data_IF_181053398620
#
_entry.id   IF_181053398620
#
_cell.length_a   1.000
_cell.length_b   1.000
_cell.length_c   1.000
_cell.angle_alpha   90.00
_cell.angle_beta   90.00
_cell.angle_gamma   90.00
#
_symmetry.space_group_name_H-M   'P 1'
#
loop_
_entity.id
_entity.type
_entity.pdbx_description
1 polymer ?
#
# COMPACT_ATOMS: atom_id res chain seq x y z
N UNK A 1 26.52 47.60 -49.95
CA UNK A 1 27.45 46.58 -49.94
C UNK A 1 27.92 45.70 -49.00
N UNK A 2 27.16 44.37 -48.88
CA UNK A 2 27.76 43.31 -48.16
C UNK A 2 27.88 43.47 -46.40
N UNK A 3 27.40 42.61 -45.65
CA UNK A 3 26.77 41.22 -46.10
C UNK A 3 26.01 40.54 -44.67
N UNK A 4 25.09 39.48 -45.04
CA UNK A 4 24.60 38.67 -43.81
C UNK A 4 25.08 38.02 -43.64
N UNK A 5 24.71 37.69 -42.31
CA UNK A 5 25.11 36.37 -41.50
C UNK A 5 23.71 36.12 -40.56
N UNK A 6 22.96 35.20 -41.04
CA UNK A 6 22.26 34.63 -40.00
C UNK A 6 22.67 34.03 -38.82
N UNK A 7 22.24 34.28 -37.54
CA UNK A 7 22.56 33.61 -36.35
C UNK A 7 21.90 32.44 -36.64
N UNK A 8 22.80 31.11 -36.81
CA UNK A 8 22.56 30.09 -36.48
C UNK A 8 21.54 29.28 -35.52
N UNK A 9 20.62 28.88 -35.14
CA UNK A 9 20.26 28.24 -33.85
C UNK A 9 20.73 26.70 -34.51
N UNK A 10 21.69 26.52 -33.16
CA UNK A 10 22.00 25.64 -32.55
C UNK A 10 21.24 25.28 -30.99
N UNK A 11 20.37 24.69 -30.92
CA UNK A 11 20.12 24.01 -29.96
C UNK A 11 20.34 22.86 -29.37
N UNK A 12 21.54 22.81 -28.93
CA UNK A 12 21.85 21.19 -28.95
C UNK A 12 21.68 20.50 -27.68
N UNK A 13 20.72 19.63 -27.53
CA UNK A 13 20.35 19.11 -26.71
C UNK A 13 18.90 18.09 -26.39
N UNK A 14 18.69 17.32 -27.97
CA UNK A 14 17.93 16.38 -27.33
C UNK A 14 18.06 15.55 -26.53
N UNK A 15 18.10 16.27 -25.07
CA UNK A 15 17.82 15.37 -23.44
C UNK A 15 16.93 14.31 -23.63
N UNK A 16 17.51 13.30 -24.64
CA UNK A 16 16.25 11.92 -24.60
C UNK A 16 16.14 11.92 -23.26
N UNK A 17 15.32 12.49 -22.02
CA UNK A 17 14.86 12.17 -20.68
C UNK A 17 14.12 10.92 -20.88
N UNK A 18 14.83 9.77 -20.44
CA UNK A 18 14.15 8.57 -19.96
C UNK A 18 13.27 9.07 -18.86
N UNK A 19 12.19 9.92 -18.59
CA UNK A 19 12.02 10.32 -17.95
C UNK A 19 11.16 9.18 -17.12
N UNK A 20 11.39 8.82 -15.69
CA UNK A 20 10.68 7.68 -15.01
C UNK A 20 9.16 7.66 -14.80
N UNK A 21 8.79 9.46 -15.61
CA UNK A 21 7.09 9.21 -15.91
C UNK A 21 6.37 8.56 -16.95
N UNK A 22 7.96 8.20 -18.06
CA UNK A 22 7.24 7.97 -19.45
C UNK A 22 7.28 5.93 -18.96
N UNK A 23 8.26 6.03 -18.12
CA UNK A 23 7.59 4.42 -17.28
C UNK A 23 6.98 4.19 -16.60
N UNK A 24 6.62 4.89 -16.06
CA UNK A 24 4.90 4.78 -14.56
C UNK A 24 4.12 4.82 -15.68
N UNK A 25 4.23 5.41 -16.64
CA UNK A 25 2.85 5.79 -17.47
C UNK A 25 2.76 4.75 -18.49
N UNK A 26 3.86 4.00 -18.75
CA UNK A 26 3.91 2.60 -19.56
C UNK A 26 3.56 1.35 -18.57
N UNK A 27 4.10 1.19 -17.47
CA UNK A 27 3.55 -0.19 -16.97
C UNK A 27 3.51 0.40 -15.20
N UNK A 28 1.90 0.95 -15.13
CA UNK A 28 1.30 1.20 -14.26
C UNK A 28 1.38 0.22 -12.91
N UNK A 29 1.18 -1.27 -13.45
CA UNK A 29 1.81 -2.22 -12.20
C UNK A 29 2.41 -2.03 -12.06
N UNK A 30 3.83 -2.55 -12.41
CA UNK A 30 5.17 -2.02 -12.06
C UNK A 30 5.04 -1.14 -10.91
N UNK A 31 4.89 0.44 -11.25
CA UNK A 31 4.67 1.19 -10.18
C UNK A 31 3.82 0.87 -9.00
N UNK A 32 2.92 0.11 -9.43
CA UNK A 32 2.06 -0.49 -7.96
C UNK A 32 3.02 -1.12 -7.24
N UNK A 33 3.03 -2.35 -7.91
CA UNK A 33 4.18 -3.16 -7.27
C UNK A 33 5.47 -2.31 -6.13
N UNK A 34 5.70 -1.28 -7.16
CA UNK A 34 7.41 -0.97 -6.27
C UNK A 34 6.47 -0.13 -5.08
N UNK A 35 5.04 0.38 -5.19
CA UNK A 35 4.90 1.19 -4.08
C UNK A 35 4.17 0.19 -2.96
N UNK A 36 4.24 -0.86 -2.99
CA UNK A 36 3.64 -2.13 -2.48
C UNK A 36 4.95 -2.81 -1.46
N UNK A 37 5.99 -3.02 -2.75
CA UNK A 37 6.89 -3.29 -2.06
C UNK A 37 8.02 -2.52 -1.19
N UNK A 38 7.85 -1.03 -1.22
CA UNK A 38 8.87 0.11 -0.54
C UNK A 38 7.46 0.49 0.43
N UNK A 39 6.23 -0.09 0.67
CA UNK A 39 5.51 0.40 1.99
C UNK A 39 5.57 -0.81 2.73
N UNK A 40 5.69 -1.85 2.21
CA UNK A 40 6.17 -3.43 2.73
C UNK A 40 7.63 -3.55 3.70
N UNK A 41 8.61 -3.39 2.75
CA UNK A 41 9.99 -3.58 3.41
C UNK A 41 10.05 -1.53 4.40
N UNK A 42 9.59 -0.89 4.18
CA UNK A 42 9.95 0.23 4.73
C UNK A 42 9.02 0.23 6.24
N UNK A 43 8.15 -0.12 6.45
CA UNK A 43 7.15 -0.21 7.41
C UNK A 43 7.21 -1.13 8.04
N UNK A 44 8.03 -2.55 7.69
CA UNK A 44 8.08 -3.67 8.58
C UNK A 44 9.49 -3.53 9.21
N UNK A 45 10.69 -2.81 7.97
CA UNK A 45 12.06 -3.11 8.52
C UNK A 45 12.48 -1.74 10.07
N UNK A 46 11.78 -1.09 9.32
CA UNK A 46 11.89 0.47 10.42
C UNK A 46 11.55 0.18 11.67
N UNK A 47 10.14 -0.51 11.86
CA UNK A 47 9.19 -0.30 13.44
C UNK A 47 10.25 -2.02 14.11
N UNK A 48 10.32 -2.64 13.50
CA UNK A 48 11.57 -4.16 13.29
C UNK A 48 12.78 -3.78 14.18
N UNK A 49 13.32 -2.48 13.98
CA UNK A 49 14.70 -2.18 14.65
C UNK A 49 14.68 -1.57 15.28
N UNK A 50 13.33 -0.25 15.47
CA UNK A 50 13.53 0.74 16.63
C UNK A 50 12.41 0.44 17.62
N UNK A 51 11.27 -0.63 17.73
CA UNK A 51 10.29 -0.68 18.77
C UNK A 51 11.07 -1.87 19.45
N UNK A 52 10.89 -1.48 20.36
CA UNK A 52 11.06 -1.80 21.35
C UNK A 52 10.20 -3.12 22.23
N UNK A 53 9.14 -2.82 21.81
CA UNK A 53 8.20 -3.44 22.35
C UNK A 53 6.86 -3.55 21.11
N UNK A 54 5.92 -4.41 20.67
CA UNK A 54 4.42 -4.28 20.43
C UNK A 54 3.89 -3.18 20.70
N UNK A 55 3.28 -2.69 19.65
CA UNK A 55 2.00 -1.49 20.61
C UNK A 55 0.99 -2.65 21.29
N UNK A 56 0.12 -1.57 21.94
CA UNK A 56 -1.04 -2.19 23.17
C UNK A 56 -1.90 -3.46 22.22
N UNK A 57 -2.56 -2.63 21.27
CA UNK A 57 -3.50 -3.18 20.39
C UNK A 57 -2.84 -4.90 19.98
N UNK A 58 -2.13 -4.96 19.08
CA UNK A 58 -1.16 -5.82 18.82
C UNK A 58 -1.17 -6.88 19.83
N UNK A 59 -0.83 -6.69 21.20
CA UNK A 59 -0.54 -7.09 22.17
C UNK A 59 -2.03 -8.04 22.73
N UNK A 60 -2.87 -6.88 22.65
CA UNK A 60 -4.36 -7.56 22.70
C UNK A 60 -4.57 -8.70 21.92
N UNK A 61 -4.47 -8.44 20.57
CA UNK A 61 -4.32 -9.04 19.61
C UNK A 61 -3.57 -10.30 19.69
N UNK A 62 -2.76 -11.02 19.80
CA UNK A 62 -1.61 -11.95 20.36
C UNK A 62 -2.50 -12.44 21.25
N UNK A 63 -2.88 -12.07 22.61
CA UNK A 63 -3.37 -12.88 23.69
C UNK A 63 -4.66 -13.09 22.96
N UNK A 64 -5.76 -12.70 22.72
CA UNK A 64 -7.31 -13.41 21.78
C UNK A 64 -6.51 -13.95 20.54
N UNK A 65 -5.72 -13.80 19.74
CA UNK A 65 -5.54 -14.81 18.73
C UNK A 65 -5.16 -16.29 18.82
N UNK A 66 -3.90 -16.02 20.26
CA UNK A 66 -3.96 -17.87 20.84
C UNK A 66 -5.18 -18.32 21.12
N UNK A 67 -6.06 -17.81 21.57
CA UNK A 67 -7.36 -18.69 21.76
C UNK A 67 -8.49 -19.02 20.89
N UNK A 68 -8.59 -18.46 19.63
CA UNK A 68 -9.02 -18.85 17.83
C UNK A 68 -10.39 -18.61 17.94
N UNK A 69 -10.71 -17.44 19.31
CA UNK A 69 -11.87 -16.96 19.11
C UNK A 69 -12.30 -16.39 18.02
N UNK A 70 -13.78 -16.57 17.73
CA UNK A 70 -14.24 -15.86 16.51
C UNK A 70 -14.66 -14.61 16.88
N UNK A 71 -15.64 -14.28 18.06
CA UNK A 71 -16.01 -12.75 18.18
C UNK A 71 -15.16 -12.97 20.46
N UNK A 72 -14.89 -11.43 20.55
CA UNK A 72 -14.86 -10.91 21.85
C UNK A 72 -15.90 -9.93 21.91
N UNK A 73 -15.74 -9.51 23.09
CA UNK A 73 -16.94 -8.15 23.95
C UNK A 73 -16.65 -6.81 22.99
N UNK A 74 -15.37 -6.91 22.62
CA UNK A 74 -14.97 -6.05 21.60
C UNK A 74 -15.31 -6.26 20.12
N UNK A 75 -14.76 -6.68 19.23
CA UNK A 75 -14.68 -7.07 17.43
C UNK A 75 -14.37 -8.49 17.35
N UNK A 76 -14.79 -9.09 16.11
CA UNK A 76 -14.55 -10.01 15.21
C UNK A 76 -12.95 -10.08 15.13
N UNK A 77 -12.37 -11.62 15.65
CA UNK A 77 -10.95 -11.55 15.74
C UNK A 77 -10.13 -11.69 14.57
N UNK A 78 -10.59 -11.66 13.55
CA UNK A 78 -9.85 -11.68 12.12
C UNK A 78 -8.55 -11.25 12.12
N UNK A 79 -8.28 -9.97 13.34
CA UNK A 79 -6.37 -9.75 13.02
C UNK A 79 -6.12 -10.11 14.06
N UNK A 80 -6.57 -10.57 15.20
CA UNK A 80 -5.66 -11.81 16.16
C UNK A 80 -5.51 -12.81 15.59
N UNK A 81 -6.42 -13.67 14.58
CA UNK A 81 -6.14 -14.50 14.06
C UNK A 81 -4.95 -14.64 12.90
N UNK A 82 -4.62 -13.85 12.10
CA UNK A 82 -3.47 -13.35 11.10
C UNK A 82 -2.28 -13.00 11.99
N UNK A 83 -2.39 -12.17 13.65
CA UNK A 83 -1.23 -12.06 14.37
C UNK A 83 -0.87 -13.45 14.76
N UNK A 84 -1.52 -14.41 15.24
CA UNK A 84 -1.64 -16.07 15.77
C UNK A 84 -0.49 -16.41 14.74
N UNK A 85 -1.31 -16.67 13.04
CA UNK A 85 -1.02 -17.38 12.13
C UNK A 85 0.44 -16.73 11.63
N UNK A 86 1.27 -15.42 12.07
CA UNK A 86 2.30 -14.75 11.73
C UNK A 86 3.30 -15.29 12.26
N UNK A 87 2.99 -15.38 13.46
CA UNK A 87 3.38 -15.99 14.90
C UNK A 87 3.76 -17.29 14.78
N UNK A 88 3.24 -18.31 14.63
CA UNK A 88 3.30 -19.68 14.46
C UNK A 88 3.67 -19.87 13.29
N UNK A 89 4.22 -19.49 12.00
CA UNK A 89 5.40 -19.57 10.74
C UNK A 89 6.27 -19.03 11.14
N UNK A 90 6.74 -17.86 12.24
CA UNK A 90 7.78 -17.19 12.18
C UNK A 90 8.52 -17.45 13.64
N UNK A 91 7.90 -17.89 14.69
CA UNK A 91 8.46 -17.70 16.25
C UNK A 91 8.71 -16.60 16.81
N UNK A 92 7.91 -15.65 16.12
CA UNK A 92 8.29 -14.74 16.48
C UNK A 92 7.04 -13.48 16.53
N UNK A 93 6.96 -12.64 17.99
CA UNK A 93 5.93 -11.89 18.66
C UNK A 93 6.19 -10.18 17.64
N UNK A 94 7.78 -10.31 17.61
CA UNK A 94 8.27 -8.83 17.11
C UNK A 94 7.70 -8.55 15.54
N UNK A 95 8.84 -8.72 14.69
CA UNK A 95 8.50 -8.06 13.78
C UNK A 95 7.26 -8.61 12.30
N UNK A 96 6.50 -9.78 12.68
CA UNK A 96 6.00 -10.57 11.55
C UNK A 96 4.76 -9.64 12.04
N UNK A 97 3.98 -9.02 13.19
CA UNK A 97 2.74 -8.44 12.96
C UNK A 97 3.33 -6.83 11.87
N UNK A 98 4.44 -6.29 12.02
CA UNK A 98 4.41 -5.15 10.72
C UNK A 98 4.47 -5.07 9.34
N UNK A 99 4.84 -7.38 9.00
CA UNK A 99 4.54 -7.56 8.10
C UNK A 99 3.18 -7.89 7.44
N UNK A 100 2.20 -8.50 8.30
CA UNK A 100 1.02 -8.64 8.25
C UNK A 100 0.02 -7.20 8.16
N UNK A 101 0.17 -6.60 9.00
CA UNK A 101 -0.08 -4.96 9.17
C UNK A 101 0.13 -4.55 7.44
N UNK A 102 1.35 -4.37 6.79
CA UNK A 102 1.71 -3.94 5.47
C UNK A 102 1.41 -5.13 4.79
N UNK A 103 1.08 -6.20 4.35
CA UNK A 103 -0.04 -6.56 3.66
C UNK A 103 -0.88 -6.36 3.30
N UNK A 104 -1.80 -6.50 4.43
CA UNK A 104 -2.68 -5.51 4.66
C UNK A 104 -2.95 -4.16 3.68
N UNK A 105 -2.39 -3.27 4.34
CA UNK A 105 -2.17 -2.39 3.71
C UNK A 105 -1.96 -2.58 2.16
N UNK A 106 -1.01 -3.06 1.62
CA UNK A 106 -0.97 -3.75 -0.11
C UNK A 106 -2.04 -3.65 -0.33
N UNK A 107 -2.20 -4.64 0.15
CA UNK A 107 -3.94 -5.24 -0.53
C UNK A 107 -5.21 -4.32 -0.87
N UNK A 108 -4.78 -3.34 0.79
CA UNK A 108 -5.67 -2.07 0.26
C UNK A 108 -5.40 -1.04 -0.51
N UNK A 109 -4.30 -1.04 -1.26
CA UNK A 109 -3.73 -0.27 -2.41
C UNK A 109 -4.07 -0.93 -3.73
N UNK A 110 -3.87 -2.18 -4.00
CA UNK A 110 -4.26 -2.82 -4.89
C UNK A 110 -5.55 -3.27 -5.19
N UNK A 111 -6.58 -3.05 -4.38
CA UNK A 111 -8.24 -3.14 -4.34
C UNK A 111 -8.35 -1.44 -4.73
N UNK A 112 -7.84 -0.38 -4.04
CA UNK A 112 -8.07 0.81 -4.88
C UNK A 112 -7.97 1.42 -5.86
N UNK A 113 -6.33 0.69 -6.38
CA UNK A 113 -6.21 1.00 -8.38
C UNK A 113 -7.18 0.36 -9.00
N UNK A 114 -7.67 -1.32 -8.40
CA UNK A 114 -8.62 -1.84 -9.29
C UNK A 114 -9.37 -0.78 -9.36
N UNK A 115 -10.70 0.01 -8.56
CA UNK A 115 -11.57 0.30 -8.53
C UNK A 115 -11.25 1.77 -9.28
N UNK A 116 -10.13 2.57 -8.56
CA UNK A 116 -9.59 3.64 -9.93
C UNK A 116 -9.50 3.62 -11.26
N UNK A 117 -8.65 2.39 -11.33
CA UNK A 117 -8.34 2.51 -13.22
C UNK A 117 -9.79 1.79 -13.85
N UNK A 118 -11.08 1.36 -13.21
CA UNK A 118 -12.21 1.22 -13.28
C UNK A 118 -12.90 2.35 -13.88
N UNK A 119 -12.45 3.71 -12.90
CA UNK A 119 -12.90 5.01 -13.23
C UNK A 119 -12.84 6.03 -13.77
N UNK A 120 -10.90 5.61 -13.85
CA UNK A 120 -10.51 7.03 -14.23
C UNK A 120 -9.20 6.42 -15.45
N UNK A 121 -9.25 5.23 -15.58
CA UNK A 121 -8.13 4.44 -16.30
C UNK A 121 -7.29 4.49 -15.61
N UNK A 122 -5.93 3.56 -16.32
CA UNK A 122 -4.86 2.89 -15.85
C UNK A 122 -3.65 4.19 -15.18
N UNK A 123 -3.20 4.97 -16.16
CA UNK A 123 -2.45 6.51 -15.26
C UNK A 123 -3.12 7.07 -14.29
N UNK A 124 -3.90 7.55 -14.35
CA UNK A 124 -4.96 8.24 -13.06
C UNK A 124 -5.06 7.33 -12.24
N UNK A 125 -5.20 6.01 -12.38
CA UNK A 125 -5.19 5.23 -11.20
C UNK A 125 -4.28 5.15 -10.02
N UNK A 126 -3.04 5.12 -11.19
CA UNK A 126 -1.68 4.92 -10.30
C UNK A 126 -1.52 6.45 -9.76
N UNK A 127 -1.50 7.27 -10.20
CA UNK A 127 -1.60 8.70 -9.41
C UNK A 127 -2.35 8.71 -7.96
N UNK A 128 -3.67 8.37 -8.34
CA UNK A 128 -4.48 8.33 -7.31
C UNK A 128 -4.03 6.67 -5.62
N UNK A 129 -3.09 6.01 -6.45
CA UNK A 129 -2.47 5.11 -5.23
C UNK A 129 -1.43 5.88 -4.74
N UNK A 130 -0.42 5.90 -5.68
CA UNK A 130 0.72 6.63 -4.88
C UNK A 130 0.62 8.14 -3.96
N UNK A 131 -0.73 8.67 -3.98
CA UNK A 131 -0.86 9.57 -3.21
C UNK A 131 -1.34 9.24 -1.47
N UNK A 132 -1.90 7.61 -1.84
CA UNK A 132 -2.20 7.11 -0.88
C UNK A 132 -1.39 7.15 1.00
N UNK A 133 0.11 6.61 0.30
CA UNK A 133 1.12 7.38 1.30
C UNK A 133 1.49 8.19 2.05
N UNK A 134 1.25 9.73 1.66
CA UNK A 134 0.69 10.84 2.18
C UNK A 134 -0.25 10.36 3.19
N UNK A 135 -1.70 9.67 3.27
CA UNK A 135 -2.28 9.51 4.40
C UNK A 135 -2.11 9.31 5.56
N UNK A 136 -2.42 10.11 6.90
CA UNK A 136 -1.70 9.43 7.89
C UNK A 136 -2.36 8.12 8.31
N UNK A 137 -3.39 7.79 7.99
CA UNK A 137 -3.36 6.08 7.99
C UNK A 137 -2.94 4.97 7.37
N UNK A 138 -2.06 5.01 6.04
CA UNK A 138 -1.23 5.07 5.29
C UNK A 138 0.39 4.61 5.86
N UNK A 139 0.92 5.49 7.04
CA UNK A 139 2.42 5.52 7.72
C UNK A 139 2.45 5.32 8.90
N UNK A 140 2.58 6.36 9.73
CA UNK A 140 3.08 6.50 11.02
C UNK A 140 2.03 5.30 11.74
N UNK A 141 1.10 5.29 11.59
CA UNK A 141 0.56 4.56 12.57
C UNK A 141 -0.24 3.28 12.12
N UNK A 142 0.22 2.75 10.73
CA UNK A 142 0.08 1.51 10.10
C UNK A 142 0.93 -0.07 10.80
N UNK A 143 2.22 0.41 11.96
CA UNK A 143 2.43 -1.17 12.54
C UNK A 143 1.59 -1.21 14.19
N UNK A 144 0.53 -0.37 14.39
CA UNK A 144 -0.49 -0.62 15.13
C UNK A 144 -1.54 -1.72 14.44
N UNK A 145 -1.17 -2.59 14.32
CA UNK A 145 -2.18 -3.67 13.55
C UNK A 145 -3.13 -3.89 14.53
N UNK A 146 -4.33 -3.40 13.86
CA UNK A 146 -5.67 -3.83 14.59
C UNK A 146 -6.65 -4.02 13.51
N UNK A 147 -8.10 -4.50 14.47
CA UNK A 147 -9.47 -4.38 13.03
C UNK A 147 -9.57 -2.86 12.56
N UNK A 148 -8.79 -1.75 12.60
CA UNK A 148 -8.89 -0.83 11.41
C UNK A 148 -7.95 -1.01 10.32
N UNK A 149 -6.92 -1.32 10.19
CA UNK A 149 -6.00 -1.51 9.06
C UNK A 149 -6.78 -3.32 8.43
N UNK A 150 -7.06 -4.15 9.89
CA UNK A 150 -7.73 -5.43 9.05
C UNK A 150 -8.97 -5.44 7.86
N UNK A 151 -9.76 -4.76 8.24
CA UNK A 151 -10.89 -3.86 7.64
C UNK A 151 -10.74 -2.93 6.28
N UNK A 152 -9.77 -2.53 6.15
CA UNK A 152 -9.44 -1.65 5.35
C UNK A 152 -9.52 -2.24 3.19
N UNK A 153 -8.65 -3.71 3.32
CA UNK A 153 -9.24 -4.20 2.27
C UNK A 153 -10.52 -4.91 1.98
N UNK A 154 -11.51 -4.98 2.90
CA UNK A 154 -12.37 -5.27 3.01
C UNK A 154 -13.23 -4.52 2.02
N UNK A 155 -13.43 -2.87 2.88
CA UNK A 155 -13.80 -1.24 2.48
C UNK A 155 -13.49 -1.09 1.35
N UNK A 156 -12.19 -1.78 0.75
CA UNK A 156 -12.13 -1.39 -1.15
C UNK A 156 -12.56 -2.27 -2.05
N UNK A 157 -12.64 -3.67 -1.16
CA UNK A 157 -13.01 -4.57 -2.33
C UNK A 157 -14.70 -4.63 -2.49
N UNK A 158 -15.15 -4.20 -1.44
CA UNK A 158 -16.42 -3.87 -1.71
C UNK A 158 -17.17 -2.53 -2.10
N UNK A 159 -16.40 -1.63 -2.21
CA UNK A 159 -16.27 -0.62 -3.33
C UNK A 159 -16.15 -1.39 -4.55
N UNK A 160 -15.35 -2.04 -4.76
CA UNK A 160 -14.60 -2.22 -6.16
C UNK A 160 -15.97 -3.34 -6.78
N UNK A 161 -16.07 -4.73 -5.83
CA UNK A 161 -16.75 -5.17 -6.49
C UNK A 161 -18.34 -4.67 -6.71
N UNK A 162 -19.07 -3.86 -5.90
CA UNK A 162 -20.37 -3.01 -6.46
C UNK A 162 -20.47 -1.87 -7.22
N UNK A 163 -19.02 -1.62 -7.57
CA UNK A 163 -18.97 -0.55 -8.59
C UNK A 163 -19.19 -1.22 -10.01
N UNK A 164 -18.70 -2.42 -10.02
CA UNK A 164 -18.47 -3.19 -11.05
C UNK A 164 -19.89 -3.89 -11.67
N UNK A 165 -20.22 -4.48 -10.28
CA UNK A 165 -21.60 -5.14 -10.61
C UNK A 165 -22.86 -4.01 -10.84
N UNK A 166 -22.73 -2.62 -10.19
CA UNK A 166 -23.56 -1.47 -11.16
C UNK A 166 -22.69 -1.10 -12.49
N UNK A 167 -22.18 -1.61 -12.82
CA UNK A 167 -21.72 -1.60 -14.76
C UNK A 167 -22.04 -2.65 -14.97
N UNK A 168 -22.38 -4.00 -14.77
CA UNK A 168 -22.52 -5.06 -15.33
C UNK A 168 -23.72 -5.76 -15.26
N UNK A 169 -25.29 -4.20 -15.10
CA UNK A 169 -26.40 -5.27 -15.56
C UNK A 169 -27.08 -4.20 -16.55
#
# INVERSE_FOLDING_TARGET
MNGWLPVGSSVPGDWRQSSIWQGLTRYPEAGLALLCLTQILCWTVAPALVDVSPPNDVVEGFMWGREWVLLTYKHPQLPGWLLEISHLLTGSFRWPQYLVAQLTISATFVLVYLLARDMLGRTRALAAVLLMPSLYFFGWPTPQFNHDYAQMPFWAAICWLLWRAGRGG
#
